data_IF_033414422596
#
_entry.id   IF_033414422596
#
_cell.length_a   1.000
_cell.length_b   1.000
_cell.length_c   1.000
_cell.angle_alpha   90.00
_cell.angle_beta   90.00
_cell.angle_gamma   90.00
#
_symmetry.space_group_name_H-M   'P 1'
#
loop_
_entity.id
_entity.type
_entity.pdbx_description
1 polymer ?
#
# COMPACT_ATOMS: atom_id res chain seq x y z
N UNK A 1 -16.73 -8.17 13.29
CA UNK A 1 -15.49 -8.45 13.56
C UNK A 1 -14.76 -9.96 13.20
N UNK A 2 -14.05 -10.14 12.48
CA UNK A 2 -13.59 -11.47 11.74
C UNK A 2 -12.00 -12.11 12.38
N UNK A 3 -11.52 -11.25 13.18
CA UNK A 3 -9.84 -11.61 13.39
C UNK A 3 -9.41 -9.74 13.74
N UNK A 4 -8.24 -10.10 13.64
CA UNK A 4 -6.76 -9.30 14.01
C UNK A 4 -5.92 -9.60 13.36
N UNK A 5 -5.43 -7.92 12.74
CA UNK A 5 -4.71 -7.90 11.40
C UNK A 5 -2.94 -7.87 12.45
N UNK A 6 -2.04 -7.95 11.93
CA UNK A 6 -0.60 -8.31 12.29
C UNK A 6 -0.22 -7.06 13.24
N UNK A 7 -1.13 -6.16 13.35
CA UNK A 7 -0.30 -4.67 15.11
C UNK A 7 -2.07 -5.08 16.00
N UNK A 8 -2.62 -6.05 15.51
CA UNK A 8 -3.34 -6.72 16.42
C UNK A 8 -4.86 -5.23 16.93
N UNK A 9 -5.06 -5.22 15.45
CA UNK A 9 -6.02 -3.98 15.46
C UNK A 9 -7.48 -4.97 14.59
N UNK A 10 -8.65 -4.43 14.84
CA UNK A 10 -9.71 -5.42 14.40
C UNK A 10 -9.90 -5.46 12.91
N UNK A 11 -10.09 -6.51 12.49
CA UNK A 11 -10.60 -6.67 11.12
C UNK A 11 -11.96 -7.16 10.85
N UNK A 12 -12.87 -6.04 9.67
CA UNK A 12 -14.05 -6.68 9.51
C UNK A 12 -14.20 -7.32 8.71
N UNK A 13 -14.82 -8.73 8.45
CA UNK A 13 -14.93 -9.02 7.14
C UNK A 13 -15.93 -8.80 6.80
N UNK A 14 -16.69 -9.86 5.03
CA UNK A 14 -17.56 -9.32 4.58
C UNK A 14 -18.41 -11.32 4.76
N UNK A 15 -19.15 -11.21 5.06
CA UNK A 15 -20.12 -12.86 5.66
C UNK A 15 -19.85 -13.69 4.57
N UNK A 16 -18.85 -14.85 4.81
CA UNK A 16 -18.81 -16.10 3.72
C UNK A 16 -19.37 -17.11 4.13
N UNK A 17 -20.61 -17.95 3.60
CA UNK A 17 -21.21 -19.47 4.20
C UNK A 17 -21.48 -18.65 5.63
N UNK A 18 -22.53 -17.91 6.19
CA UNK A 18 -23.08 -17.44 6.93
C UNK A 18 -24.17 -17.49 7.72
N UNK A 19 -24.68 -18.25 5.98
CA UNK A 19 -26.49 -18.80 6.53
C UNK A 19 -26.27 -20.43 6.88
N UNK A 20 -27.39 -20.36 7.66
CA UNK A 20 -27.85 -21.69 8.57
C UNK A 20 -28.29 -22.77 7.39
N UNK A 21 -27.31 -23.36 7.06
CA UNK A 21 -27.28 -24.79 6.41
C UNK A 21 -27.29 -24.29 4.79
N UNK A 22 -26.50 -23.43 4.68
CA UNK A 22 -25.09 -22.93 3.26
C UNK A 22 -24.26 -23.66 3.42
N UNK A 23 -24.45 -24.59 1.95
CA UNK A 23 -23.59 -25.27 1.18
C UNK A 23 -22.54 -24.58 -0.17
N UNK A 24 -21.84 -23.83 0.44
CA UNK A 24 -20.95 -23.03 -0.13
C UNK A 24 -19.94 -23.22 -1.27
N UNK A 25 -19.66 -22.63 -2.18
CA UNK A 25 -18.68 -23.39 -3.00
C UNK A 25 -17.36 -23.27 -3.05
N UNK A 26 -16.26 -24.23 -3.09
CA UNK A 26 -15.01 -24.39 -2.54
C UNK A 26 -14.22 -24.41 -3.76
N UNK A 27 -13.17 -23.34 -3.33
CA UNK A 27 -12.08 -22.80 -4.32
C UNK A 27 -10.85 -23.34 -3.68
N UNK A 28 -10.08 -24.51 -3.82
CA UNK A 28 -8.63 -24.82 -3.31
C UNK A 28 -8.85 -25.18 -1.76
N UNK A 29 -9.55 -25.84 -1.37
CA UNK A 29 -10.21 -26.08 0.12
C UNK A 29 -10.61 -24.79 0.64
N UNK A 30 -10.88 -23.79 0.23
CA UNK A 30 -11.10 -22.78 0.85
C UNK A 30 -12.89 -22.52 -0.01
N UNK A 31 -13.84 -22.12 1.39
CA UNK A 31 -15.09 -21.69 1.03
C UNK A 31 -14.99 -20.61 0.71
N UNK A 32 -15.94 -20.01 -0.26
CA UNK A 32 -16.02 -18.53 -0.71
C UNK A 32 -17.83 -18.30 -1.14
N UNK A 33 -17.66 -17.14 -1.50
CA UNK A 33 -19.23 -16.73 -1.63
C UNK A 33 -19.05 -15.70 -2.81
N UNK A 34 -20.09 -15.62 -3.86
CA UNK A 34 -19.98 -14.69 -4.74
C UNK A 34 -21.22 -13.21 -4.60
N UNK A 35 -20.20 -12.37 -4.40
CA UNK A 35 -20.31 -11.06 -4.21
C UNK A 35 -20.88 -10.12 -5.48
N UNK A 36 -21.69 -9.18 -5.53
CA UNK A 36 -21.79 -8.21 -6.86
C UNK A 36 -21.83 -6.76 -6.30
N UNK A 37 -20.95 -5.95 -6.72
CA UNK A 37 -21.59 -4.83 -6.99
C UNK A 37 -22.02 -4.26 -7.69
N UNK A 38 -23.26 -2.93 -7.57
CA UNK A 38 -23.94 -2.57 -8.98
C UNK A 38 -23.30 -0.82 -8.84
N UNK A 39 -23.08 -0.71 -10.27
CA UNK A 39 -22.62 0.67 -10.17
C UNK A 39 -23.56 1.06 -11.18
N UNK A 40 -24.72 2.02 -11.25
CA UNK A 40 -25.63 2.64 -11.48
C UNK A 40 -25.19 3.82 -12.60
N UNK A 41 -26.03 3.42 -13.62
CA UNK A 41 -25.45 4.86 -14.61
C UNK A 41 -26.46 5.77 -13.71
N UNK A 42 -25.76 6.92 -14.37
CA UNK A 42 -26.46 8.63 -14.04
C UNK A 42 -28.06 8.75 -14.61
N UNK A 43 -29.07 8.64 -14.23
CA UNK A 43 -29.86 9.46 -15.08
C UNK A 43 -29.58 9.99 -16.22
N UNK A 44 -30.41 10.09 -17.53
CA UNK A 44 -29.85 10.85 -18.68
C UNK A 44 -31.26 12.45 -18.84
N UNK A 45 -31.07 13.43 -19.53
CA UNK A 45 -31.31 14.12 -19.92
C UNK A 45 -32.26 13.48 -21.42
N UNK A 46 -33.96 13.22 -21.22
CA UNK A 46 -34.57 13.25 -22.85
C UNK A 46 -34.44 12.43 -23.53
N UNK A 47 -33.70 10.91 -23.30
CA UNK A 47 -33.11 9.61 -24.36
C UNK A 47 -32.15 10.22 -25.12
N UNK A 48 -30.99 11.33 -24.30
CA UNK A 48 -29.58 11.47 -24.71
C UNK A 48 -28.90 10.60 -23.50
N UNK A 49 -27.22 10.62 -24.33
CA UNK A 49 -26.75 9.82 -22.88
C UNK A 49 -26.17 11.26 -21.69
N UNK A 50 -26.47 12.32 -21.79
CA UNK A 50 -26.22 13.38 -20.99
C UNK A 50 -26.75 13.47 -20.06
N UNK A 51 -25.87 13.18 -18.93
CA UNK A 51 -26.31 12.91 -17.53
C UNK A 51 -26.93 13.93 -16.66
N UNK A 52 -27.75 13.40 -15.73
CA UNK A 52 -28.54 14.75 -14.43
C UNK A 52 -27.02 14.08 -13.46
N UNK A 53 -26.47 15.58 -13.48
CA UNK A 53 -25.82 15.75 -11.90
C UNK A 53 -25.95 15.05 -10.71
N UNK A 54 -25.07 14.48 -10.48
CA UNK A 54 -25.09 13.46 -8.96
C UNK A 54 -26.30 12.39 -9.15
N UNK A 55 -26.84 12.43 -9.66
CA UNK A 55 -27.86 10.96 -10.06
C UNK A 55 -27.13 9.23 -10.19
N UNK A 56 -25.97 9.19 -10.24
CA UNK A 56 -25.02 8.00 -11.00
C UNK A 56 -23.97 8.45 -11.71
N UNK A 57 -23.22 7.19 -12.12
CA UNK A 57 -22.15 7.45 -12.68
C UNK A 57 -22.49 7.81 -14.15
N UNK A 58 -21.25 8.93 -14.43
CA UNK A 58 -20.76 9.25 -15.48
C UNK A 58 -19.71 9.76 -16.04
N UNK A 59 -19.47 9.39 -17.24
CA UNK A 59 -17.53 9.69 -17.40
C UNK A 59 -17.44 11.35 -17.21
N UNK A 60 -16.44 11.74 -17.42
CA UNK A 60 -15.91 13.07 -17.43
C UNK A 60 -15.64 14.04 -18.40
N UNK A 61 -17.15 13.44 -19.46
CA UNK A 61 -17.64 14.47 -20.37
C UNK A 61 -19.06 14.79 -20.40
N UNK A 62 -19.85 13.97 -19.09
CA UNK A 62 -20.67 14.19 -18.28
C UNK A 62 -21.83 13.21 -18.93
N UNK A 63 -21.55 11.78 -20.03
CA UNK A 63 -22.42 11.24 -20.00
C UNK A 63 -22.57 9.93 -19.35
N UNK A 64 -23.80 9.54 -19.16
CA UNK A 64 -24.19 8.35 -18.38
C UNK A 64 -23.65 6.88 -19.04
N UNK A 65 -23.12 6.16 -18.57
CA UNK A 65 -22.81 5.01 -18.67
C UNK A 65 -23.41 4.23 -19.63
N UNK A 66 -22.72 3.45 -20.87
CA UNK A 66 -23.76 2.42 -21.51
C UNK A 66 -23.07 0.73 -21.00
N UNK A 67 -23.69 0.61 -20.29
CA UNK A 67 -23.17 -0.55 -19.41
C UNK A 67 -22.90 -2.04 -20.10
N UNK A 68 -24.16 -2.09 -21.27
CA UNK A 68 -24.52 -2.96 -21.96
C UNK A 68 -24.15 -3.02 -23.09
N UNK A 69 -23.57 -1.75 -23.72
CA UNK A 69 -22.84 -1.34 -24.86
C UNK A 69 -23.54 -1.47 -25.91
N UNK A 70 -24.79 -1.08 -26.08
CA UNK A 70 -25.72 -1.30 -26.72
C UNK A 70 -26.35 -0.08 -28.03
N UNK A 71 -26.15 1.11 -27.20
CA UNK A 71 -26.00 2.22 -27.71
C UNK A 71 -27.35 3.13 -27.26
N UNK A 72 -28.14 2.28 -26.32
CA UNK A 72 -29.54 3.31 -26.58
C UNK A 72 -29.44 3.42 -24.83
N UNK A 73 -30.22 4.25 -23.97
CA UNK A 73 -30.14 4.86 -23.07
C UNK A 73 -31.33 4.21 -22.81
N UNK A 74 -30.88 3.02 -21.50
CA UNK A 74 -31.58 2.51 -21.18
C UNK A 74 -31.79 2.94 -19.20
N UNK A 75 -32.56 3.51 -18.12
CA UNK A 75 -32.80 3.63 -16.91
C UNK A 75 -33.25 2.30 -16.69
N UNK A 76 -32.66 2.24 -15.36
CA UNK A 76 -32.80 1.26 -14.22
C UNK A 76 -34.57 1.46 -13.63
N UNK A 77 -34.75 0.22 -13.50
CA UNK A 77 -36.41 0.54 -12.14
C UNK A 77 -36.16 0.12 -11.40
N UNK A 78 -36.34 1.27 -10.45
CA UNK A 78 -35.65 1.14 -8.72
C UNK A 78 -36.54 0.19 -8.22
N UNK A 79 -36.96 -0.45 -8.75
CA UNK A 79 -37.76 -1.90 -7.80
C UNK A 79 -36.64 -3.53 -7.25
N UNK A 80 -37.75 -3.74 -6.46
CA UNK A 80 -36.81 -4.67 -6.01
C UNK A 80 -37.38 -6.07 -7.05
N UNK A 81 -36.48 -7.03 -6.47
CA UNK A 81 -34.95 -6.97 -6.35
C UNK A 81 -34.28 -6.29 -7.15
N UNK A 82 -33.37 -5.65 -6.56
CA UNK A 82 -32.21 -4.45 -7.30
C UNK A 82 -31.52 -5.13 -8.49
N UNK A 83 -30.85 -6.34 -7.79
CA UNK A 83 -30.18 -6.90 -8.93
C UNK A 83 -30.50 -7.78 -10.30
N UNK A 84 -31.74 -7.93 -10.09
CA UNK A 84 -32.61 -8.70 -11.59
C UNK A 84 -32.99 -7.55 -12.34
N UNK A 85 -33.47 -6.41 -11.20
CA UNK A 85 -34.44 -5.71 -12.63
C UNK A 85 -33.09 -4.74 -13.01
N UNK A 86 -31.87 -4.41 -12.04
CA UNK A 86 -31.02 -3.04 -12.50
C UNK A 86 -29.96 -3.93 -13.15
N UNK A 87 -29.53 -4.89 -13.35
CA UNK A 87 -28.47 -5.54 -14.50
C UNK A 87 -28.35 -5.27 -15.64
N UNK A 88 -30.00 -5.18 -16.15
CA UNK A 88 -30.25 -5.77 -17.93
C UNK A 88 -30.29 -4.11 -18.51
N UNK A 89 -30.36 -2.88 -17.82
CA UNK A 89 -30.36 -1.78 -18.09
C UNK A 89 -28.53 -0.67 -18.48
N UNK A 90 -28.49 0.01 -18.65
CA UNK A 90 -27.18 0.90 -18.62
C UNK A 90 -26.03 0.36 -17.47
N UNK A 91 -26.78 -0.25 -16.38
CA UNK A 91 -25.81 0.13 -15.23
C UNK A 91 -24.89 -1.43 -15.65
N UNK A 92 -23.79 -0.99 -14.46
CA UNK A 92 -22.61 -2.11 -14.36
C UNK A 92 -23.15 -2.94 -13.56
N UNK A 93 -22.84 -3.87 -13.21
CA UNK A 93 -22.62 -4.72 -12.27
C UNK A 93 -21.10 -5.37 -12.65
N UNK A 94 -20.74 -5.51 -11.06
CA UNK A 94 -18.92 -6.02 -11.11
C UNK A 94 -19.37 -7.17 -10.16
N UNK A 95 -19.35 -8.76 -10.79
CA UNK A 95 -19.21 -9.89 -9.76
C UNK A 95 -17.75 -9.90 -8.68
N UNK A 96 -17.83 -10.15 -7.86
CA UNK A 96 -16.19 -10.73 -7.09
C UNK A 96 -16.40 -12.23 -6.15
N UNK A 97 -15.30 -12.71 -5.59
CA UNK A 97 -15.47 -13.50 -4.88
C UNK A 97 -15.15 -13.03 -3.28
N UNK A 98 -15.42 -14.12 -2.17
CA UNK A 98 -14.89 -13.54 -1.50
C UNK A 98 -14.39 -14.68 -0.55
N UNK A 99 -13.72 -15.05 -0.24
CA UNK A 99 -13.08 -16.33 0.57
C UNK A 99 -12.62 -15.87 2.10
N UNK A 100 -13.79 -17.08 2.56
CA UNK A 100 -12.93 -17.14 4.50
C UNK A 100 -12.09 -17.56 4.32
N UNK A 101 -10.70 -16.60 4.52
CA UNK A 101 -9.82 -16.79 4.08
C UNK A 101 -9.36 -15.56 4.99
N UNK A 102 -8.73 -15.13 6.07
CA UNK A 102 -8.32 -13.92 6.83
C UNK A 102 -6.62 -13.42 5.85
N UNK A 103 -5.73 -12.61 5.47
CA UNK A 103 -4.73 -12.53 5.65
C UNK A 103 -4.19 -11.64 6.16
N UNK A 104 -3.82 -11.91 7.74
CA UNK A 104 -3.04 -11.21 8.66
C UNK A 104 -1.41 -11.31 8.66
N UNK A 105 -1.21 -11.85 7.77
CA UNK A 105 0.68 -11.71 7.42
C UNK A 105 0.95 -10.28 7.44
N UNK A 106 1.93 -9.85 8.03
CA UNK A 106 2.49 -8.61 7.70
C UNK A 106 3.48 -8.25 6.27
N UNK A 107 3.52 -7.31 5.60
CA UNK A 107 4.27 -6.96 4.90
C UNK A 107 5.41 -6.65 5.00
N UNK A 108 6.59 -6.84 4.14
CA UNK A 108 8.01 -6.99 4.70
C UNK A 108 8.71 -5.99 3.19
N UNK A 109 10.35 -5.08 3.21
CA UNK A 109 10.33 -4.94 2.64
C UNK A 109 11.25 -5.86 1.74
N UNK A 110 11.56 -6.20 0.58
CA UNK A 110 12.28 -6.70 -0.49
C UNK A 110 13.32 -6.00 -0.57
N UNK A 111 13.23 -4.54 -1.62
CA UNK A 111 14.66 -3.82 -1.99
C UNK A 111 14.42 -2.64 -1.21
N UNK A 112 15.37 -1.81 -0.77
CA UNK A 112 15.56 -0.38 -0.84
C UNK A 112 16.85 -0.53 -1.89
N UNK A 113 16.48 1.47 -2.24
CA UNK A 113 17.36 1.93 -3.06
C UNK A 113 16.92 3.51 -3.00
N UNK A 114 18.07 3.95 -2.74
CA UNK A 114 19.53 3.84 -2.39
C UNK A 114 19.55 2.70 -1.32
N UNK A 115 20.51 1.45 -1.49
CA UNK A 115 20.84 0.57 -0.09
C UNK A 115 21.32 1.33 1.29
N UNK A 116 20.95 0.52 2.48
CA UNK A 116 21.63 0.95 3.32
C UNK A 116 22.93 1.06 3.49
N UNK A 117 23.71 2.26 4.05
CA UNK A 117 24.72 2.14 3.89
C UNK A 117 25.73 2.99 2.33
N UNK A 118 24.56 3.29 1.17
CA UNK A 118 25.10 3.90 0.04
C UNK A 118 25.55 5.18 0.22
N UNK A 119 26.77 5.35 -0.27
CA UNK A 119 27.82 6.53 -0.20
C UNK A 119 27.51 7.43 -2.27
N UNK A 120 27.79 8.62 -1.95
CA UNK A 120 28.02 9.34 -2.87
C UNK A 120 26.69 9.55 -3.60
N UNK A 121 25.37 9.29 -3.11
CA UNK A 121 24.41 9.47 -3.28
C UNK A 121 24.07 10.72 -4.25
N UNK A 122 23.42 10.83 -5.40
CA UNK A 122 22.91 11.94 -6.10
C UNK A 122 22.04 12.87 -5.05
N UNK A 123 21.92 13.81 -5.27
CA UNK A 123 21.18 15.13 -4.24
C UNK A 123 19.50 14.86 -4.90
N UNK A 124 19.28 14.35 -5.68
CA UNK A 124 18.00 13.95 -6.22
C UNK A 124 17.55 12.51 -6.67
N UNK A 125 18.79 11.67 -5.76
CA UNK A 125 17.91 10.17 -6.12
C UNK A 125 16.96 10.03 -5.45
N UNK A 126 16.35 9.16 -6.35
CA UNK A 126 14.63 8.68 -5.71
C UNK A 126 14.77 7.71 -4.52
N UNK A 127 14.61 7.58 -3.78
CA UNK A 127 13.98 6.65 -2.70
C UNK A 127 13.35 5.59 -3.10
N UNK A 128 13.54 4.16 -3.62
CA UNK A 128 12.38 3.53 -4.03
C UNK A 128 12.26 1.96 -2.70
N UNK A 129 11.04 2.00 -2.29
CA UNK A 129 10.48 0.86 -1.47
C UNK A 129 10.06 -0.31 -2.31
N UNK A 130 10.44 -1.22 -2.23
CA UNK A 130 10.32 -2.71 -2.90
C UNK A 130 9.37 -3.74 -1.65
N UNK A 131 8.04 -4.02 -1.37
CA UNK A 131 7.40 -4.60 -0.33
C UNK A 131 6.97 -6.14 -1.07
N UNK A 132 6.97 -6.67 -0.38
CA UNK A 132 6.43 -8.32 -0.58
C UNK A 132 4.71 -8.17 -0.47
N UNK A 133 3.81 -7.29 -0.98
CA UNK A 133 2.58 -7.52 -0.76
C UNK A 133 2.12 -6.13 -1.64
N UNK A 134 1.19 -5.86 -2.23
CA UNK A 134 0.18 -4.74 -2.42
C UNK A 134 -0.49 -3.88 -1.13
N UNK A 135 0.56 -2.75 -1.44
CA UNK A 135 0.51 -1.81 -0.40
C UNK A 135 -0.99 -0.65 -0.59
N UNK A 136 -1.07 -0.04 0.45
CA UNK A 136 -2.18 1.47 0.21
C UNK A 136 -1.29 1.84 -0.04
N UNK A 137 -1.27 2.85 -1.19
CA UNK A 137 -1.14 3.87 -1.55
C UNK A 137 -1.21 5.05 -0.90
N UNK A 138 -2.21 5.68 -0.11
CA UNK A 138 -2.07 6.49 0.84
C UNK A 138 -1.00 6.32 1.83
N UNK A 139 -0.60 4.91 2.32
CA UNK A 139 0.30 4.59 3.36
C UNK A 139 1.58 5.01 2.80
N UNK A 140 2.04 5.53 1.86
CA UNK A 140 3.34 6.12 1.13
C UNK A 140 3.28 7.47 1.75
N UNK A 141 2.32 8.01 1.82
CA UNK A 141 2.83 9.94 2.88
C UNK A 141 3.01 9.65 3.95
N UNK A 142 3.15 8.25 4.54
CA UNK A 142 3.66 8.11 6.20
C UNK A 142 4.39 8.12 5.74
N UNK A 143 5.63 7.59 5.11
CA UNK A 143 7.03 7.49 4.93
C UNK A 143 7.67 8.86 4.85
N UNK A 144 8.45 8.82 5.65
CA UNK A 144 9.40 10.44 6.40
C UNK A 144 10.76 10.30 5.71
N UNK A 145 11.56 10.93 5.53
CA UNK A 145 13.37 11.25 4.81
C UNK A 145 13.63 12.18 5.80
N UNK A 146 14.89 11.91 6.46
CA UNK A 146 15.10 13.17 7.81
C UNK A 146 16.77 13.32 7.30
N UNK A 147 16.99 14.23 7.52
CA UNK A 147 18.40 14.72 6.78
C UNK A 147 18.91 14.76 8.37
N UNK A 148 20.57 14.56 8.11
CA UNK A 148 21.66 14.46 9.53
C UNK A 148 23.02 15.10 9.19
N UNK A 149 23.15 16.12 9.19
CA UNK A 149 22.28 16.83 10.15
C UNK A 149 21.22 17.69 10.31
N UNK A 150 20.41 17.48 10.87
CA UNK A 150 18.48 17.88 10.65
C UNK A 150 18.58 19.63 10.09
N UNK A 151 18.21 19.52 8.93
CA UNK A 151 17.69 20.87 8.32
C UNK A 151 16.81 21.47 8.72
N UNK A 152 16.65 22.62 9.37
CA UNK A 152 15.27 23.47 9.44
C UNK A 152 14.46 23.52 8.76
N UNK A 153 14.64 23.62 7.36
CA UNK A 153 14.22 23.61 6.12
C UNK A 153 13.20 22.14 6.03
N UNK A 154 11.93 21.89 6.20
CA UNK A 154 11.21 20.98 5.76
C UNK A 154 11.46 20.29 4.29
N UNK A 155 11.58 19.13 4.19
CA UNK A 155 12.17 18.05 2.64
C UNK A 155 10.50 18.34 2.44
N UNK A 156 9.91 18.54 0.97
CA UNK A 156 9.04 18.34 0.40
C UNK A 156 9.36 16.84 0.33
N UNK A 157 8.13 15.65 0.06
CA UNK A 157 8.44 14.42 -0.30
C UNK A 157 6.95 14.28 -0.73
N UNK A 158 6.88 13.79 -2.39
CA UNK A 158 6.10 13.40 -3.57
C UNK A 158 6.19 11.72 -3.70
N UNK A 159 5.65 10.78 -3.11
CA UNK A 159 5.17 9.19 -3.13
C UNK A 159 4.60 9.11 -4.63
N UNK A 160 5.29 8.12 -5.07
CA UNK A 160 4.59 7.56 -6.56
C UNK A 160 4.84 6.11 -6.44
N UNK A 161 3.48 5.65 -6.41
CA UNK A 161 2.99 3.94 -6.39
C UNK A 161 2.41 3.39 -7.48
N UNK A 162 3.73 2.49 -7.70
CA UNK A 162 3.43 1.77 -8.84
C UNK A 162 3.33 0.13 -8.95
N UNK A 163 3.10 -0.64 -9.69
CA UNK A 163 3.02 -2.31 -9.13
C UNK A 163 3.57 -2.47 -10.83
N UNK A 164 4.73 -3.58 -10.76
CA UNK A 164 5.75 -4.06 -11.42
C UNK A 164 5.48 -5.37 -11.54
N UNK A 165 6.64 -6.33 -10.23
CA UNK A 165 6.24 -7.83 -10.30
C UNK A 165 5.95 -7.54 -8.97
N UNK A 166 5.79 -6.28 -8.57
CA UNK A 166 5.74 -5.74 -6.79
C UNK A 166 5.46 -4.80 -6.52
N UNK A 167 4.77 -4.43 -5.20
CA UNK A 167 4.76 -3.29 -4.75
C UNK A 167 6.01 -2.08 -4.82
N UNK A 168 5.88 -1.01 -5.82
CA UNK A 168 6.97 -0.20 -5.38
C UNK A 168 6.32 1.28 -4.76
N UNK A 169 6.87 1.77 -3.90
CA UNK A 169 6.71 3.18 -3.29
C UNK A 169 7.94 3.63 -4.00
N UNK A 170 7.77 5.28 -4.40
CA UNK A 170 9.23 5.79 -5.17
C UNK A 170 8.72 7.00 -4.26
N UNK A 171 9.46 7.61 -3.54
CA UNK A 171 9.20 8.81 -2.91
C UNK A 171 9.97 10.12 -3.73
N UNK A 172 10.03 10.55 -4.41
CA UNK A 172 10.80 11.64 -4.97
C UNK A 172 10.83 13.17 -3.71
N UNK A 173 11.86 13.53 -3.85
CA UNK A 173 11.96 14.68 -2.75
C UNK A 173 13.00 15.87 -3.51
N UNK A 174 12.43 16.94 -2.74
CA UNK A 174 13.55 18.17 -2.65
C UNK A 174 14.91 17.90 -2.73
N UNK A 175 15.79 18.22 -4.00
CA UNK A 175 17.12 17.96 -3.70
C UNK A 175 18.11 18.38 -2.75
N UNK A 176 18.56 17.87 -1.86
CA UNK A 176 19.44 18.48 -0.80
C UNK A 176 19.99 19.78 -0.97
N UNK A 177 20.02 20.30 -0.24
CA UNK A 177 19.95 21.85 -0.35
C UNK A 177 21.01 22.60 -0.05
N UNK A 178 21.99 21.96 0.70
CA UNK A 178 22.75 22.77 1.05
C UNK A 178 24.26 22.29 0.96
N UNK A 179 24.51 21.65 -0.64
CA UNK A 179 25.79 21.39 -1.00
C UNK A 179 26.90 21.08 -0.38
N UNK A 180 26.39 20.29 1.18
CA UNK A 180 27.42 19.77 1.88
C UNK A 180 26.97 17.91 1.83
N UNK A 181 28.21 17.79 1.74
CA UNK A 181 27.75 15.64 1.84
C UNK A 181 26.76 15.46 3.13
N UNK A 182 25.85 15.20 3.22
CA UNK A 182 24.36 15.02 4.55
C UNK A 182 24.49 13.07 4.46
N UNK A 183 23.80 13.14 5.31
CA UNK A 183 23.57 11.67 5.35
C UNK A 183 21.85 11.85 5.47
N UNK A 184 21.25 11.03 5.34
CA UNK A 184 19.71 10.99 5.61
C UNK A 184 19.26 9.24 5.82
N UNK A 185 18.03 9.48 6.35
CA UNK A 185 17.32 8.19 6.57
C UNK A 185 15.86 8.10 6.02
N UNK A 186 15.26 6.70 5.55
CA UNK A 186 13.82 6.77 5.51
C UNK A 186 13.13 6.48 6.72
N UNK A 187 12.21 6.74 6.80
CA UNK A 187 11.53 6.71 8.32
C UNK A 187 10.13 5.90 7.86
N UNK A 188 10.35 4.46 8.02
CA UNK A 188 9.13 3.88 8.06
C UNK A 188 8.30 3.09 9.17
N UNK A 189 7.14 3.31 9.18
CA UNK A 189 6.56 2.47 10.84
C UNK A 189 5.96 1.88 10.14
N UNK A 190 5.06 1.11 11.64
CA UNK A 190 3.62 0.40 11.68
C UNK A 190 2.70 1.43 11.13
N UNK A 191 2.79 2.39 10.88
CA UNK A 191 1.39 2.97 9.79
C UNK A 191 1.40 3.16 8.16
N UNK A 192 2.44 2.25 8.14
CA UNK A 192 2.92 1.48 6.77
C UNK A 192 1.71 0.57 6.46
N UNK A 193 1.14 0.19 5.39
CA UNK A 193 -0.04 -0.35 5.85
C UNK A 193 -0.49 -1.68 4.20
N UNK A 194 -0.51 -2.97 4.19
CA UNK A 194 -1.19 -3.49 3.20
C UNK A 194 -2.76 -2.96 2.76
N UNK A 195 -3.15 -3.70 1.38
CA UNK A 195 -4.58 -3.32 1.25
C UNK A 195 -5.39 -4.44 2.30
N UNK A 196 -4.82 -5.23 3.03
CA UNK A 196 -5.40 -5.99 3.70
C UNK A 196 -5.21 -5.31 5.04
N UNK A 197 -5.20 -4.02 5.26
CA UNK A 197 -4.77 -3.75 6.82
C UNK A 197 -4.03 -4.08 7.71
N UNK A 198 -2.92 -5.26 6.57
CA UNK A 198 -1.97 -5.01 7.45
C UNK A 198 -0.80 -4.21 7.61
N UNK A 199 -0.51 -3.93 8.64
CA UNK A 199 0.83 -2.56 8.63
C UNK A 199 1.57 -3.48 8.56
N UNK A 200 2.76 -2.51 8.58
CA UNK A 200 4.47 -3.23 8.56
C UNK A 200 4.68 -2.93 9.96
N UNK A 201 4.07 -4.79 10.82
CA UNK A 201 5.00 -4.88 11.83
C UNK A 201 4.63 -6.61 11.92
N UNK A 202 5.70 -7.25 12.25
CA UNK A 202 6.91 -6.79 12.63
C UNK A 202 7.29 -6.77 11.06
N UNK A 203 8.06 -5.62 10.45
CA UNK A 203 8.28 -5.13 9.53
C UNK A 203 9.54 -5.47 9.33
N UNK A 204 9.98 -6.24 8.33
CA UNK A 204 11.69 -6.58 8.18
C UNK A 204 12.19 -6.36 6.50
N UNK A 205 13.40 -5.91 6.68
CA UNK A 205 14.24 -5.88 4.84
C UNK A 205 15.52 -4.73 4.81
N UNK A 206 16.15 -5.18 3.95
CA UNK A 206 15.60 -5.77 2.76
C UNK A 206 15.77 -7.21 2.68
N UNK A 207 15.32 -7.90 1.98
CA UNK A 207 15.17 -9.56 1.72
C UNK A 207 15.93 -10.14 0.48
N UNK A 208 15.82 -9.07 -0.62
CA UNK A 208 16.25 -9.72 -1.82
C UNK A 208 17.19 -9.57 -2.17
N UNK A 209 18.45 -10.46 -2.57
CA UNK A 209 19.78 -10.52 -2.78
C UNK A 209 20.01 -9.71 -4.04
N UNK A 210 20.79 -8.76 -4.27
CA UNK A 210 21.19 -7.48 -5.54
C UNK A 210 22.78 -8.00 -5.77
N UNK A 211 22.96 -7.63 -7.11
CA UNK A 211 23.78 -7.71 -7.52
C UNK A 211 25.10 -6.76 -7.11
N UNK A 212 26.58 -7.45 -6.47
CA UNK A 212 27.60 -7.26 -6.43
C UNK A 212 28.02 -5.33 -6.64
N UNK A 213 28.58 -4.66 -6.37
CA UNK A 213 28.75 -2.94 -7.04
C UNK A 213 27.49 -2.28 -7.24
N UNK A 214 26.26 -2.54 -7.38
CA UNK A 214 24.76 -2.07 -7.31
C UNK A 214 25.06 -0.70 -6.08
N UNK A 215 24.01 0.07 -6.02
CA UNK A 215 23.43 1.14 -5.17
C UNK A 215 22.43 0.19 -4.03
N UNK A 216 22.22 -0.96 -4.67
CA UNK A 216 21.48 -1.52 -3.33
C UNK A 216 21.25 -2.33 -2.50
N UNK A 217 20.55 -2.06 -1.22
CA UNK A 217 20.41 -3.00 -0.46
C UNK A 217 21.00 -4.11 -0.14
N UNK A 218 22.10 -4.89 0.99
CA UNK A 218 21.94 -6.20 1.05
C UNK A 218 20.93 -7.00 1.48
N UNK A 219 21.19 -8.33 1.71
CA UNK A 219 19.77 -9.03 2.81
C UNK A 219 19.81 -9.27 4.34
N UNK A 220 18.68 -8.79 4.78
CA UNK A 220 18.64 -8.68 6.38
C UNK A 220 18.42 -10.47 6.22
N UNK A 221 19.69 -10.44 7.40
CA UNK A 221 19.37 -12.42 8.44
C UNK A 221 18.80 -11.44 9.58
N UNK A 222 17.92 -11.43 10.18
CA UNK A 222 17.79 -11.06 11.70
C UNK A 222 18.53 -12.06 12.79
N UNK A 223 19.64 -13.04 12.56
CA UNK A 223 19.96 -13.91 13.10
C UNK A 223 21.93 -13.67 12.73
N UNK A 224 22.13 -13.77 11.53
CA UNK A 224 23.39 -13.79 11.30
C UNK A 224 24.13 -12.24 10.98
N UNK A 225 23.10 -11.34 10.48
CA UNK A 225 23.68 -9.92 10.39
C UNK A 225 22.40 -8.84 10.83
N UNK A 226 21.74 -8.77 12.02
CA UNK A 226 20.59 -7.85 12.30
C UNK A 226 21.43 -6.41 12.35
N UNK A 227 22.33 -5.99 12.11
CA UNK A 227 22.45 -4.68 12.15
C UNK A 227 22.58 -4.39 10.28
N UNK A 228 21.94 -5.03 9.36
CA UNK A 228 21.42 -4.77 8.20
C UNK A 228 20.41 -5.13 7.48
N UNK A 229 19.64 -4.86 8.94
CA UNK A 229 17.87 -5.23 8.55
C UNK A 229 17.34 -4.09 9.31
N UNK A 230 16.37 -3.37 8.71
CA UNK A 230 15.09 -2.61 9.02
C UNK A 230 14.08 -3.15 9.23
N UNK A 231 14.47 -3.73 11.17
CA UNK A 231 13.55 -4.53 11.64
C UNK A 231 12.54 -3.62 12.53
N UNK A 232 11.21 -3.73 12.66
CA UNK A 232 10.39 -3.07 13.49
C UNK A 232 10.24 -4.25 14.43
N UNK A 233 10.42 -4.19 15.83
CA UNK A 233 10.44 -5.81 16.25
C UNK A 233 9.65 -5.46 16.96
N UNK A 234 9.81 -4.97 18.33
CA UNK A 234 9.14 -4.68 19.82
C UNK A 234 7.92 -3.84 20.26
N UNK A 235 8.00 -2.23 19.38
CA UNK A 235 6.93 -1.33 20.21
C UNK A 235 6.60 -1.10 18.32
N UNK A 236 5.19 -1.13 18.51
CA UNK A 236 3.96 -0.39 17.28
C UNK A 236 4.22 1.24 17.65
N UNK A 237 4.51 1.88 16.48
CA UNK A 237 4.44 3.08 16.18
C UNK A 237 5.71 4.05 16.29
N UNK A 238 6.51 3.18 16.81
CA UNK A 238 8.06 3.50 16.65
C UNK A 238 8.66 3.82 15.24
N UNK A 239 9.67 4.48 15.55
CA UNK A 239 10.52 4.57 14.58
C UNK A 239 12.19 3.60 14.82
N UNK A 240 12.33 3.17 13.84
CA UNK A 240 13.49 1.99 13.88
C UNK A 240 14.29 2.38 13.14
N UNK A 241 15.67 2.04 14.00
CA UNK A 241 17.14 2.05 12.98
C UNK A 241 17.18 0.93 12.05
N UNK A 242 18.16 0.81 10.86
CA UNK A 242 18.16 -0.70 9.88
C UNK A 242 18.86 -1.93 10.81
N UNK A 243 18.89 -1.50 12.13
CA UNK A 243 19.60 -2.39 12.69
C UNK A 243 18.88 -3.11 14.38
N UNK A 244 17.49 -2.32 13.73
CA UNK A 244 16.48 -2.86 14.93
C UNK A 244 16.07 -2.04 16.34
N UNK A 245 17.10 -1.11 16.38
CA UNK A 245 16.76 -0.09 18.03
C UNK A 245 16.25 0.78 17.38
N UNK A 246 15.05 1.04 18.73
CA UNK A 246 14.42 2.22 18.78
C UNK A 246 15.12 3.41 18.99
N UNK A 247 14.72 4.78 18.08
CA UNK A 247 14.72 6.07 18.37
C UNK A 247 13.68 6.81 18.56
N UNK A 248 13.63 7.64 20.02
CA UNK A 248 12.73 8.78 20.00
C UNK A 248 13.33 10.45 20.17
N UNK A 249 14.49 10.22 19.80
CA UNK A 249 14.92 11.20 20.11
C UNK A 249 15.98 11.63 18.25
N UNK A 250 16.69 12.87 18.40
CA UNK A 250 17.54 13.43 17.25
C UNK A 250 19.26 12.32 17.69
N UNK A 251 19.44 12.40 18.99
CA UNK A 251 20.52 11.38 19.23
C UNK A 251 20.83 10.27 19.13
N UNK A 252 19.22 9.56 19.07
CA UNK A 252 19.07 7.80 18.34
C UNK A 252 19.32 8.04 16.95
N UNK A 253 19.01 8.90 16.20
CA UNK A 253 19.23 8.68 14.62
C UNK A 253 20.43 9.16 14.39
N UNK A 254 21.54 9.50 15.45
CA UNK A 254 22.80 9.91 15.10
C UNK A 254 23.53 8.43 15.34
N UNK A 255 22.87 8.31 16.74
CA UNK A 255 23.54 6.55 16.73
C UNK A 255 23.73 5.22 15.50
N UNK A 256 21.88 5.30 15.27
CA UNK A 256 21.84 4.65 13.77
C UNK A 256 22.94 4.93 12.73
N UNK A 257 22.99 5.76 12.57
CA UNK A 257 24.05 6.31 11.27
C UNK A 257 25.37 6.02 11.55
N UNK A 258 25.47 6.48 12.84
CA UNK A 258 27.29 5.77 13.25
C UNK A 258 27.15 4.31 13.11
N UNK A 259 26.25 3.77 13.79
CA UNK A 259 26.07 2.04 13.74
C UNK A 259 26.20 1.48 12.17
N UNK A 260 25.61 2.06 11.38
CA UNK A 260 25.47 1.55 9.61
C UNK A 260 26.28 1.66 9.44
N UNK A 261 27.64 3.00 9.41
CA UNK A 261 28.87 3.29 9.07
C UNK A 261 29.93 2.27 9.23
N UNK A 262 30.13 1.80 10.70
CA UNK A 262 30.65 0.82 11.33
C UNK A 262 30.50 -0.52 10.08
N UNK A 263 29.57 -1.05 10.09
CA UNK A 263 29.23 -1.94 9.63
C UNK A 263 28.83 -2.17 7.90
N UNK A 264 28.75 -1.06 7.29
CA UNK A 264 29.11 -1.12 5.70
C UNK A 264 30.77 -0.64 5.02
N UNK A 265 31.35 -0.08 6.20
CA UNK A 265 33.02 0.53 5.80
C UNK A 265 33.74 -1.30 5.62
#
# INVERSE_FOLDING_TARGET
>A
ECGKNACGNPIYCLPVCDAPGANCPVDNNINFDNYQMLLTAAKTFAGSFESIPFTGLADMSGNALDGNNDGNVQTATTTLPVFDNWKQPDNFSWPFKIKNQIDATSPYIKKITPGVGAQNVPKDALLSLEFSKRMRAESAYKIEIQEYPVNPIPMWTVPFVHTDTYQVFDIKHAPFLDAKKQNYIPIVNSSVEDVNFNCFYPGVGPKDVVPDGSQDSQVCDLVASPEKCCAVIDDLNSAFCCNGAVFTSVDGIKKCIDDIKVNNS
#
